data_IF_855647732801
#
_entry.id   IF_855647732801
#
_cell.length_a   1.000
_cell.length_b   1.000
_cell.length_c   1.000
_cell.angle_alpha   90.00
_cell.angle_beta   90.00
_cell.angle_gamma   90.00
#
_symmetry.space_group_name_H-M   'P 1'
#
loop_
_entity.id
_entity.type
_entity.pdbx_description
1 polymer ?
#
# COMPACT_ATOMS: atom_id res chain seq x y z
N UNK A 1 14.19 -4.21 5.63
CA UNK A 1 14.36 -5.31 7.39
C UNK A 1 12.89 -5.32 7.69
N UNK A 2 11.77 -3.97 8.38
CA UNK A 2 11.23 -4.22 8.52
C UNK A 2 9.53 -4.65 8.07
N UNK A 3 9.59 -4.57 6.71
CA UNK A 3 8.61 -4.84 6.07
C UNK A 3 8.73 -6.40 5.86
N UNK A 4 10.35 -6.65 5.85
CA UNK A 4 10.71 -8.89 5.73
C UNK A 4 9.78 -8.92 6.60
N UNK A 5 10.49 -9.18 8.31
CA UNK A 5 10.34 -9.29 9.36
C UNK A 5 8.54 -9.00 9.81
N UNK A 6 7.59 -7.94 9.35
CA UNK A 6 6.16 -7.86 8.94
C UNK A 6 5.54 -9.14 8.05
N UNK A 7 5.85 -9.14 7.50
CA UNK A 7 5.66 -10.33 6.37
C UNK A 7 6.01 -11.88 7.20
N UNK A 8 7.74 -12.28 7.46
CA UNK A 8 7.78 -13.13 8.62
C UNK A 8 6.78 -13.57 9.70
N UNK A 9 6.18 -11.83 10.49
CA UNK A 9 5.38 -12.29 11.47
C UNK A 9 3.88 -13.08 10.48
N UNK A 10 3.21 -12.23 9.63
CA UNK A 10 2.36 -12.85 8.79
C UNK A 10 2.73 -14.65 8.43
N UNK A 11 3.04 -14.82 8.12
CA UNK A 11 3.55 -16.09 7.89
C UNK A 11 3.47 -16.97 9.28
N UNK A 12 4.45 -16.65 10.31
CA UNK A 12 4.43 -17.46 11.13
C UNK A 12 3.25 -17.86 12.31
N UNK A 13 1.88 -16.46 12.48
CA UNK A 13 0.65 -16.25 12.89
C UNK A 13 0.18 -17.51 11.93
N UNK A 14 0.06 -17.56 10.46
CA UNK A 14 -0.85 -18.25 10.03
C UNK A 14 0.04 -19.56 9.74
N UNK A 15 0.95 -19.98 10.59
CA UNK A 15 1.73 -21.41 10.77
C UNK A 15 0.83 -21.85 11.93
N UNK A 16 1.41 -20.97 13.18
CA UNK A 16 0.95 -21.05 14.04
C UNK A 16 -1.10 -21.04 14.60
N UNK A 17 -2.04 -21.05 13.56
CA UNK A 17 -2.95 -20.67 13.87
C UNK A 17 -3.83 -19.92 14.74
N UNK A 18 -2.82 -18.75 14.50
CA UNK A 18 -2.98 -17.73 15.71
C UNK A 18 -3.90 -16.55 15.06
N UNK A 19 -4.83 -16.12 15.36
CA UNK A 19 -5.93 -15.19 14.62
C UNK A 19 -4.91 -13.61 14.68
N UNK A 20 -5.09 -13.19 13.52
CA UNK A 20 -3.83 -11.71 13.36
C UNK A 20 -4.65 -11.49 11.67
N UNK A 21 -4.70 -10.32 11.77
CA UNK A 21 -5.10 -9.38 10.46
C UNK A 21 -3.94 -8.66 10.44
N UNK A 22 -3.82 -8.15 9.32
CA UNK A 22 -2.91 -7.17 9.17
C UNK A 22 -3.66 -5.70 8.02
N UNK A 23 -2.79 -5.01 8.35
CA UNK A 23 -3.04 -3.58 7.65
C UNK A 23 -1.63 -3.08 7.20
N UNK A 24 -1.32 -2.44 5.79
CA UNK A 24 -0.77 -1.12 5.29
C UNK A 24 -0.80 -0.55 4.21
N UNK A 25 -0.23 -0.21 3.23
CA UNK A 25 -0.39 0.39 2.24
C UNK A 25 0.14 0.00 1.05
N UNK A 26 -0.75 -0.50 -0.17
CA UNK A 26 -0.40 -0.26 -1.67
C UNK A 26 0.68 0.79 -2.12
N UNK A 27 1.66 0.64 -2.17
CA UNK A 27 2.83 1.29 -2.65
C UNK A 27 2.58 1.29 -4.11
N UNK A 28 2.33 2.40 -4.87
CA UNK A 28 2.22 2.25 -6.20
C UNK A 28 3.53 1.87 -6.89
N UNK A 29 4.52 2.61 -6.43
CA UNK A 29 5.80 2.63 -6.96
C UNK A 29 6.95 1.92 -6.23
N UNK A 30 6.78 1.46 -5.03
CA UNK A 30 7.66 1.20 -4.50
C UNK A 30 8.56 1.41 -3.18
N UNK A 31 9.57 1.43 -3.30
CA UNK A 31 10.99 2.03 -3.19
C UNK A 31 11.75 2.38 -4.41
N UNK A 32 12.63 1.90 -4.97
CA UNK A 32 12.68 2.12 -6.39
C UNK A 32 13.55 0.87 -7.21
N UNK A 33 13.71 0.65 -8.38
CA UNK A 33 14.59 -0.35 -9.36
C UNK A 33 15.55 0.32 -9.13
N UNK A 34 17.02 -0.17 -8.57
CA UNK A 34 18.24 0.08 -8.77
C UNK A 34 19.23 -0.31 -9.89
N UNK A 35 19.54 0.59 -10.81
CA UNK A 35 20.10 0.08 -11.84
C UNK A 35 21.54 0.79 -11.65
N UNK A 36 22.82 0.33 -12.01
CA UNK A 36 24.20 1.07 -12.17
C UNK A 36 24.14 1.56 -13.60
N UNK A 37 24.56 2.62 -13.79
CA UNK A 37 25.06 3.24 -15.02
C UNK A 37 26.57 2.94 -15.67
N UNK A 38 27.15 3.20 -16.72
CA UNK A 38 28.18 2.97 -17.33
C UNK A 38 29.48 3.67 -16.31
N UNK A 39 28.67 4.49 -16.31
CA UNK A 39 30.13 5.24 -15.55
C UNK A 39 29.97 4.96 -13.85
N UNK A 40 29.72 4.17 -13.59
CA UNK A 40 29.30 3.03 -12.10
C UNK A 40 28.43 4.39 -10.91
N UNK A 41 27.56 5.07 -11.83
CA UNK A 41 26.37 5.78 -10.80
C UNK A 41 25.37 4.95 -10.92
N UNK A 42 24.87 4.87 -9.31
CA UNK A 42 23.29 4.53 -8.74
C UNK A 42 22.70 5.37 -9.16
N UNK A 43 21.57 5.03 -10.18
CA UNK A 43 20.21 4.89 -11.10
C UNK A 43 19.12 4.36 -9.74
N UNK A 44 18.31 5.58 -9.39
CA UNK A 44 16.72 4.78 -9.25
C UNK A 44 15.78 5.15 -10.03
N UNK A 45 15.03 4.26 -10.52
CA UNK A 45 14.02 3.85 -11.64
C UNK A 45 12.92 3.85 -10.52
N UNK A 46 11.52 4.60 -10.31
CA UNK A 46 10.43 4.45 -10.29
C UNK A 46 9.17 4.21 -11.86
N UNK A 47 9.35 2.55 -11.40
CA UNK A 47 8.41 2.24 -12.17
C UNK A 47 6.57 1.77 -11.50
N UNK A 48 6.02 2.51 -12.16
CA UNK A 48 4.61 1.73 -11.44
C UNK A 48 4.15 0.20 -11.79
N UNK A 49 3.41 -0.29 -10.60
CA UNK A 49 3.34 -1.45 -10.58
C UNK A 49 1.72 -1.71 -11.38
N UNK A 50 1.45 -2.67 -12.18
CA UNK A 50 0.23 -3.23 -12.52
C UNK A 50 -0.04 -4.22 -11.22
N UNK A 51 -0.78 -3.23 -10.56
CA UNK A 51 -1.58 -4.36 -9.82
C UNK A 51 -2.31 -5.81 -9.94
N UNK A 52 -2.83 -5.97 -11.38
CA UNK A 52 -3.62 -6.95 -11.87
C UNK A 52 -2.33 -8.30 -12.00
N UNK A 53 -1.18 -7.70 -11.90
CA UNK A 53 0.03 -9.00 -11.64
C UNK A 53 0.30 -9.11 -10.50
N UNK A 54 -0.24 -8.83 -9.63
CA UNK A 54 0.22 -8.71 -8.02
C UNK A 54 -1.10 -10.38 -7.52
N UNK A 55 -0.51 -10.90 -6.76
CA UNK A 55 -1.25 -12.04 -5.96
C UNK A 55 -2.11 -11.05 -5.18
N UNK A 56 -2.61 -10.20 -5.78
CA UNK A 56 -3.79 -9.08 -4.20
C UNK A 56 -5.33 -9.22 -5.66
N UNK A 57 -6.43 -8.63 -4.39
CA UNK A 57 -7.60 -9.05 -4.78
C UNK A 57 -8.40 -7.98 -4.41
N UNK A 58 -9.37 -7.24 -5.16
CA UNK A 58 -10.47 -5.95 -4.43
C UNK A 58 -10.83 -6.51 -3.47
N UNK A 59 -11.34 -5.98 -2.33
CA UNK A 59 -12.45 -6.33 -1.37
C UNK A 59 -13.97 -5.53 -1.72
N UNK A 60 -14.70 -5.87 -1.99
CA UNK A 60 -16.17 -5.73 -2.31
C UNK A 60 -17.40 -5.83 -1.32
N UNK A 61 -17.84 -4.54 -0.86
CA UNK A 61 -19.09 -4.89 -0.36
C UNK A 61 -20.12 -5.36 -0.43
N UNK A 62 -21.36 -5.50 0.25
CA UNK A 62 -22.45 -6.33 0.36
C UNK A 62 -23.11 -6.07 -1.41
N UNK A 63 -23.01 -4.78 -1.47
CA UNK A 63 -23.44 -4.30 -3.34
C UNK A 63 -22.64 -5.00 -4.53
N UNK A 64 -21.51 -5.36 -4.24
CA UNK A 64 -20.61 -5.42 -5.46
C UNK A 64 -20.01 -4.17 -6.30
N UNK A 65 -19.78 -3.60 -5.27
CA UNK A 65 -18.71 -2.48 -5.53
C UNK A 65 -17.74 -2.51 -4.49
N UNK A 66 -16.23 -2.15 -5.28
CA UNK A 66 -15.35 -1.92 -4.69
C UNK A 66 -15.34 -1.28 -3.32
N UNK A 67 -14.92 -1.79 -2.23
CA UNK A 67 -15.05 -1.18 -0.48
C UNK A 67 -14.11 0.08 -1.25
N UNK A 68 -14.68 1.30 -0.73
CA UNK A 68 -13.84 2.88 -0.53
C UNK A 68 -14.09 2.79 1.40
N UNK A 69 -12.73 2.93 1.46
CA UNK A 69 -12.42 3.24 3.29
C UNK A 69 -12.74 4.90 2.58
N UNK A 70 -13.59 5.94 3.73
CA UNK A 70 -13.41 7.10 4.13
C UNK A 70 -12.65 7.18 5.33
N UNK A 71 -11.56 7.96 5.13
CA UNK A 71 -10.90 8.79 6.26
C UNK A 71 -11.03 10.51 6.84
N UNK A 72 -11.56 10.47 7.27
CA UNK A 72 -12.00 12.37 7.53
C UNK A 72 -10.56 12.96 7.82
N UNK A 73 -10.00 13.82 7.01
CA UNK A 73 -8.92 14.90 7.19
C UNK A 73 -9.46 15.83 7.61
N UNK A 74 -8.76 17.31 8.25
CA UNK A 74 -9.00 18.57 8.11
C UNK A 74 -9.54 19.11 6.85
N UNK A 75 -10.95 19.99 6.83
CA UNK A 75 -11.31 20.05 5.98
C UNK A 75 -11.79 19.34 4.44
N UNK A 76 -11.40 17.73 4.90
CA UNK A 76 -11.81 17.11 3.26
C UNK A 76 -11.95 15.83 3.95
N UNK A 77 -12.74 15.02 2.72
CA UNK A 77 -12.35 13.83 3.46
C UNK A 77 -11.16 13.01 2.35
N UNK A 78 -10.30 11.88 2.69
CA UNK A 78 -9.34 11.02 1.99
C UNK A 78 -10.20 9.52 1.75
N UNK A 79 -10.31 9.19 0.40
CA UNK A 79 -10.64 7.45 0.45
C UNK A 79 -9.41 6.92 -0.15
N UNK A 80 -9.88 5.39 0.49
CA UNK A 80 -8.89 4.99 0.10
C UNK A 80 -9.60 3.50 -0.74
N UNK A 81 -9.25 2.36 -1.69
CA UNK A 81 -9.67 1.45 -1.82
C UNK A 81 -9.34 0.14 -1.25
N UNK A 82 -9.42 -0.60 -0.97
CA UNK A 82 -9.14 -1.86 0.39
C UNK A 82 -9.14 -2.80 -0.73
N UNK A 83 -7.52 -3.25 -0.51
CA UNK A 83 -6.98 -4.77 -1.50
C UNK A 83 -6.67 -5.42 -0.63
N UNK A 84 -7.21 -6.90 -0.82
CA UNK A 84 -6.55 -7.99 -0.06
C UNK A 84 -5.63 -9.09 -0.72
N UNK A 85 -4.29 -9.56 0.32
CA UNK A 85 -3.39 -10.61 0.21
C UNK A 85 -3.85 -11.54 0.81
N UNK A 86 -3.88 -12.81 0.88
CA UNK A 86 -3.95 -14.02 1.61
C UNK A 86 -2.60 -14.38 2.16
N UNK A 87 -1.95 -14.38 3.31
CA UNK A 87 -0.87 -15.11 3.65
C UNK A 87 -1.04 -16.17 3.98
N UNK A 88 -1.23 -17.70 3.54
CA UNK A 88 -1.40 -18.49 4.19
C UNK A 88 -2.96 -18.31 4.89
N UNK A 89 -3.41 -18.51 5.68
CA UNK A 89 -4.82 -17.98 6.55
C UNK A 89 -4.81 -16.46 7.21
N UNK A 90 -3.75 -15.92 7.00
CA UNK A 90 -3.86 -14.02 7.47
C UNK A 90 -4.07 -14.00 6.29
N UNK A 91 -5.30 -12.22 6.35
CA UNK A 91 -5.83 -11.69 5.65
C UNK A 91 -4.89 -10.20 6.16
N UNK A 92 -3.76 -10.08 4.69
CA UNK A 92 -3.49 -8.63 4.94
C UNK A 92 -4.17 -7.63 3.96
N UNK A 93 -4.58 -6.78 4.64
CA UNK A 93 -5.45 -5.56 3.62
C UNK A 93 -4.23 -4.41 3.35
N UNK A 94 -4.48 -4.05 2.36
CA UNK A 94 -3.56 -2.71 1.38
C UNK A 94 -4.39 -1.75 1.44
N UNK A 95 -4.13 -0.51 1.89
CA UNK A 95 -5.08 0.69 1.60
C UNK A 95 -4.44 1.17 -0.19
N UNK A 96 -4.99 1.74 -1.12
CA UNK A 96 -4.88 2.39 -2.30
C UNK A 96 -5.79 4.22 -2.15
N UNK A 97 -5.03 5.00 -2.47
CA UNK A 97 -5.09 6.27 -2.35
C UNK A 97 -5.58 6.69 -3.68
N UNK A 98 -4.89 5.72 -4.83
CA UNK A 98 -4.27 6.66 -6.09
C UNK A 98 -5.70 6.28 -7.12
N UNK A 99 -6.92 7.16 -6.99
CA UNK A 99 -8.25 7.05 -8.14
C UNK A 99 -8.78 8.44 -7.73
N UNK A 100 -9.57 8.56 -8.51
CA UNK A 100 -10.45 9.59 -9.05
C UNK A 100 -11.22 10.38 -7.87
N UNK A 101 -11.86 9.56 -6.94
CA UNK A 101 -12.25 10.36 -5.53
C UNK A 101 -11.44 11.32 -4.89
N UNK A 102 -10.22 11.61 -4.92
CA UNK A 102 -9.44 11.88 -4.09
C UNK A 102 -8.09 13.00 -5.53
N UNK A 103 -7.90 14.29 -4.63
CA UNK A 103 -7.26 15.36 -5.08
C UNK A 103 -5.98 14.58 -5.29
N UNK A 104 -5.36 15.26 -6.77
CA UNK A 104 -4.15 15.19 -7.15
C UNK A 104 -2.98 14.71 -5.27
N UNK A 105 -3.20 15.42 -4.63
CA UNK A 105 -2.07 15.78 -3.45
C UNK A 105 -2.73 14.79 -2.77
N UNK A 106 -3.57 13.79 -2.42
CA UNK A 106 -4.26 13.16 -1.48
C UNK A 106 -3.29 11.60 -2.27
N UNK A 107 -3.83 11.42 -3.95
CA UNK A 107 -3.60 10.38 -4.68
C UNK A 107 -1.93 9.69 -3.88
N UNK A 108 -1.51 10.97 -3.92
CA UNK A 108 0.79 10.65 -3.79
C UNK A 108 0.15 9.80 -2.11
N UNK A 109 -0.13 10.14 -1.59
CA UNK A 109 0.10 9.08 -0.49
C UNK A 109 0.32 7.66 -0.34
N UNK A 110 -0.22 7.12 -1.09
CA UNK A 110 0.49 5.41 -1.57
C UNK A 110 0.64 5.21 -2.48
N UNK A 111 1.64 6.72 -2.83
CA UNK A 111 3.08 6.56 -4.61
C UNK A 111 4.15 5.58 -3.68
N UNK A 112 4.73 6.45 -2.92
CA UNK A 112 6.08 6.18 -2.60
C UNK A 112 6.41 5.70 -1.39
N UNK A 113 7.12 4.29 -1.07
CA UNK A 113 7.46 4.39 0.41
C UNK A 113 8.85 4.81 0.94
N UNK A 114 8.36 5.73 2.10
CA UNK A 114 9.34 6.83 2.61
C UNK A 114 10.15 7.31 1.74
N UNK A 115 8.74 7.87 0.48
CA UNK A 115 8.70 9.04 -0.33
C UNK A 115 8.39 10.32 0.25
N UNK A 116 7.67 11.00 -0.84
CA UNK A 116 7.80 12.79 -0.60
C UNK A 116 8.35 13.75 0.47
N UNK A 117 7.37 14.10 0.98
CA UNK A 117 7.85 15.47 2.10
C UNK A 117 7.11 15.16 3.38
N UNK A 118 7.32 15.90 4.55
CA UNK A 118 6.92 15.91 5.38
C UNK A 118 5.74 15.96 6.07
N UNK A 119 5.07 16.37 5.29
CA UNK A 119 3.32 16.41 5.01
C UNK A 119 3.14 15.49 4.64
N UNK A 120 3.57 14.64 3.45
CA UNK A 120 3.11 13.83 2.80
C UNK A 120 3.14 12.31 3.93
N UNK A 121 4.13 12.42 4.55
CA UNK A 121 4.57 11.35 5.83
C UNK A 121 3.42 11.33 6.85
N UNK A 122 2.84 12.25 7.33
CA UNK A 122 2.06 12.62 8.30
C UNK A 122 1.10 12.29 7.64
N UNK A 123 0.30 12.58 6.34
CA UNK A 123 -0.95 12.03 5.69
C UNK A 123 -0.66 10.10 6.04
N UNK A 124 0.74 9.62 5.26
CA UNK A 124 0.50 8.60 5.67
C UNK A 124 0.72 7.73 7.09
N UNK A 125 0.97 8.50 7.40
CA UNK A 125 0.75 7.82 9.15
C UNK A 125 -0.88 8.55 10.44
N UNK A 126 -1.51 9.32 9.26
CA UNK A 126 -2.62 9.23 9.50
C UNK A 126 -3.98 8.29 8.96
N UNK A 127 -3.77 8.35 8.12
CA UNK A 127 -4.53 7.41 7.46
C UNK A 127 -4.75 5.96 7.26
#
# INVERSE_FOLDING_TARGET
GLGVLAGDYLKEASDSHVDLTAVGFLYRYGYFTQTISPDGQQVANYEPQNFNELPIEPVYTENGQQMILEVPYPERNVYAHVWKVNVGRISLYLLDTDFDANSEFDRSITHQLYGGDWENRMKQEYL
#
